data_IF_787144789557
#
_entry.id   IF_787144789557
#
_cell.length_a   1.000
_cell.length_b   1.000
_cell.length_c   1.000
_cell.angle_alpha   90.00
_cell.angle_beta   90.00
_cell.angle_gamma   90.00
#
_symmetry.space_group_name_H-M   'P 1'
#
loop_
_entity.id
_entity.type
_entity.pdbx_description
1 polymer ?
#
# COMPACT_ATOMS: atom_id res chain seq x y z
N UNK A 1 31.48 83.16 -10.72
CA UNK A 1 30.18 83.62 -11.12
C UNK A 1 29.66 82.13 -10.74
N UNK A 2 28.01 82.00 -9.89
CA UNK A 2 27.20 82.99 -9.26
C UNK A 2 27.20 82.52 -8.02
N UNK A 3 26.74 83.25 -7.09
CA UNK A 3 26.39 82.98 -5.82
C UNK A 3 25.46 81.88 -5.14
N UNK A 4 25.58 81.51 -4.12
CA UNK A 4 24.42 80.65 -3.52
C UNK A 4 24.37 81.63 -1.69
N UNK A 5 23.15 82.03 -1.56
CA UNK A 5 22.98 82.21 -0.50
C UNK A 5 22.55 81.31 1.13
N UNK A 6 23.20 82.10 1.83
CA UNK A 6 22.42 81.57 3.14
C UNK A 6 21.62 81.29 3.35
N UNK A 7 20.96 80.50 4.45
CA UNK A 7 20.04 80.50 5.58
C UNK A 7 20.33 79.46 6.38
N UNK A 8 20.49 80.37 7.96
CA UNK A 8 21.07 79.77 9.10
C UNK A 8 19.42 78.82 9.57
N UNK A 9 19.26 78.38 10.20
CA UNK A 9 18.31 77.96 11.33
C UNK A 9 19.22 76.64 12.44
N UNK A 10 19.19 77.55 13.75
CA UNK A 10 20.05 77.19 15.13
C UNK A 10 19.60 76.02 15.58
N UNK A 11 20.65 75.16 16.32
CA UNK A 11 20.47 74.07 17.19
C UNK A 11 20.21 74.60 18.22
N UNK A 12 18.87 73.57 19.07
CA UNK A 12 18.63 73.32 20.39
C UNK A 12 18.99 72.58 21.16
N UNK A 13 19.80 72.47 22.06
CA UNK A 13 20.12 71.05 22.94
C UNK A 13 18.62 70.87 23.98
N UNK A 14 17.94 69.97 23.79
CA UNK A 14 17.27 69.82 25.08
C UNK A 14 17.78 68.69 25.91
N UNK A 15 18.20 68.72 27.16
CA UNK A 15 18.30 67.98 28.25
C UNK A 15 17.39 67.78 28.84
N UNK A 16 16.84 66.17 28.93
CA UNK A 16 15.60 65.95 29.30
C UNK A 16 16.42 64.56 30.83
N UNK A 17 16.02 64.91 32.17
CA UNK A 17 16.44 64.25 33.41
C UNK A 17 15.81 63.13 33.51
N UNK A 18 16.45 62.25 33.51
CA UNK A 18 15.67 60.50 34.55
C UNK A 18 15.26 60.96 35.52
N UNK A 19 13.87 60.69 35.74
CA UNK A 19 12.97 60.28 36.82
C UNK A 19 12.61 58.94 36.21
N UNK A 20 13.08 58.49 37.44
CA UNK A 20 12.34 56.82 37.99
C UNK A 20 10.87 56.72 38.67
N UNK A 21 10.19 56.53 37.61
CA UNK A 21 8.60 56.12 38.20
C UNK A 21 8.16 55.07 38.86
N UNK A 22 8.10 54.41 39.41
CA UNK A 22 7.78 53.25 40.50
C UNK A 22 6.61 53.06 39.62
N UNK A 23 6.11 52.23 38.82
CA UNK A 23 5.00 51.71 38.02
C UNK A 23 4.24 50.79 39.30
N UNK A 24 3.03 51.37 39.82
CA UNK A 24 1.99 50.67 40.36
C UNK A 24 1.75 49.87 39.51
N UNK A 25 1.75 48.56 39.99
CA UNK A 25 0.98 47.17 39.17
C UNK A 25 -0.13 46.56 40.23
N UNK A 26 -0.74 47.37 40.61
CA UNK A 26 -1.81 46.79 41.50
C UNK A 26 -3.12 47.01 40.76
N UNK A 27 -3.33 47.98 39.53
CA UNK A 27 -4.47 48.31 38.37
C UNK A 27 -4.58 47.36 37.42
N UNK A 28 -3.63 46.64 37.04
CA UNK A 28 -3.66 45.60 36.58
C UNK A 28 -4.86 44.19 36.28
N UNK A 29 -5.25 44.05 37.87
CA UNK A 29 -6.34 42.76 38.12
C UNK A 29 -7.89 43.94 37.88
N UNK A 30 -8.21 44.25 37.04
CA UNK A 30 -9.94 44.49 36.90
C UNK A 30 -10.04 44.79 35.55
N UNK A 31 -10.87 43.72 34.69
CA UNK A 31 -11.66 43.95 33.49
C UNK A 31 -10.78 43.34 32.20
N UNK A 32 -10.95 42.26 31.19
CA UNK A 32 -12.14 41.90 30.41
C UNK A 32 -11.57 39.88 31.55
N UNK A 33 -12.76 39.43 31.84
CA UNK A 33 -12.29 38.19 32.04
C UNK A 33 -11.82 37.43 30.36
N UNK A 34 -10.54 36.84 30.71
CA UNK A 34 -10.37 35.77 29.56
C UNK A 34 -11.38 35.33 29.46
N UNK A 35 -12.27 35.54 28.05
CA UNK A 35 -13.39 34.24 27.45
C UNK A 35 -12.78 33.02 27.36
N UNK A 36 -12.20 32.67 28.19
CA UNK A 36 -11.87 30.58 27.62
C UNK A 36 -12.98 30.57 26.44
N UNK A 37 -12.22 30.27 25.34
CA UNK A 37 -13.45 29.90 24.56
C UNK A 37 -13.83 28.30 24.81
N UNK A 38 -15.15 27.63 25.17
CA UNK A 38 -15.25 26.84 25.67
C UNK A 38 -14.64 25.57 24.85
N UNK A 39 -13.68 24.72 25.89
CA UNK A 39 -12.90 23.51 25.07
C UNK A 39 -14.27 22.76 25.01
N UNK A 40 -14.99 23.13 24.22
CA UNK A 40 -15.88 22.29 23.59
C UNK A 40 -14.93 20.87 23.21
N UNK A 41 -14.59 19.64 24.10
CA UNK A 41 -14.59 18.34 23.16
C UNK A 41 -14.91 17.75 22.90
N UNK A 42 -16.33 18.32 22.19
CA UNK A 42 -16.81 17.44 21.18
C UNK A 42 -15.53 17.11 20.15
N UNK A 43 -15.75 15.47 20.10
CA UNK A 43 -14.51 15.13 19.40
C UNK A 43 -15.24 15.89 17.74
N UNK A 44 -14.43 16.47 17.19
CA UNK A 44 -14.31 16.70 15.86
C UNK A 44 -14.37 15.60 14.98
N UNK A 45 -15.62 15.59 14.23
CA UNK A 45 -15.82 14.23 13.82
C UNK A 45 -14.57 13.81 12.53
N UNK A 46 -13.93 13.09 12.71
CA UNK A 46 -12.31 12.97 11.58
C UNK A 46 -13.32 12.05 10.65
N UNK A 47 -12.72 12.08 9.48
CA UNK A 47 -13.29 11.16 8.31
C UNK A 47 -12.05 9.79 8.59
N UNK A 48 -12.72 9.04 8.92
CA UNK A 48 -12.17 6.91 8.96
C UNK A 48 -12.58 6.57 7.61
N UNK A 49 -11.35 6.26 7.35
CA UNK A 49 -11.26 5.30 6.06
C UNK A 49 -10.51 3.64 6.87
N UNK A 50 -11.12 3.12 6.47
CA UNK A 50 -10.46 1.55 6.57
C UNK A 50 -10.82 0.84 5.37
N UNK A 51 -9.61 -0.49 5.55
CA UNK A 51 -9.78 -1.51 4.51
C UNK A 51 -8.24 -1.89 3.94
N UNK A 52 -8.00 -1.61 3.20
CA UNK A 52 -6.91 -2.91 2.15
C UNK A 52 -5.67 -2.45 2.66
N UNK A 53 -4.66 -3.52 2.79
CA UNK A 53 -3.23 -2.66 3.38
C UNK A 53 -2.57 -2.52 2.29
N UNK A 54 -2.72 -2.90 1.08
CA UNK A 54 -2.34 -2.59 -0.14
C UNK A 54 -2.35 -0.94 -0.31
N UNK A 55 -3.75 -0.46 -0.33
CA UNK A 55 -4.41 0.90 -0.56
C UNK A 55 -4.30 1.69 0.36
N UNK A 56 -4.32 1.17 1.73
CA UNK A 56 -4.01 1.77 2.89
C UNK A 56 -2.81 3.37 2.81
N UNK A 57 -1.77 2.70 2.40
CA UNK A 57 -0.53 3.34 2.38
C UNK A 57 -0.55 5.05 1.64
N UNK A 58 -1.37 4.84 0.32
CA UNK A 58 -2.29 5.75 -0.55
C UNK A 58 -2.71 6.29 0.24
N UNK A 59 -3.56 6.06 0.89
CA UNK A 59 -5.21 7.03 1.55
C UNK A 59 -4.49 7.62 2.96
N UNK A 60 -3.35 7.26 3.64
CA UNK A 60 -2.64 7.71 4.51
C UNK A 60 -1.81 9.07 4.10
N UNK A 61 -0.60 8.71 2.79
CA UNK A 61 -0.37 9.63 2.22
C UNK A 61 -1.31 10.92 1.92
N UNK A 62 -2.66 10.40 1.40
CA UNK A 62 -3.40 11.88 1.14
C UNK A 62 -4.00 12.50 2.71
N UNK A 63 -4.31 11.30 3.13
CA UNK A 63 -4.80 11.88 4.40
C UNK A 63 -4.19 13.05 5.44
N UNK A 64 -2.74 12.90 5.19
CA UNK A 64 -1.69 12.85 6.11
C UNK A 64 -1.36 15.00 5.04
N UNK A 65 -1.66 14.66 3.92
CA UNK A 65 -1.79 16.04 3.21
C UNK A 65 -2.82 16.86 3.49
N UNK A 66 -3.87 16.49 3.39
CA UNK A 66 -5.19 17.10 3.35
C UNK A 66 -5.16 17.84 4.98
N UNK A 67 -4.47 17.13 5.74
CA UNK A 67 -4.59 17.33 7.33
C UNK A 67 -3.34 18.88 6.98
N UNK A 68 -2.46 18.67 6.11
CA UNK A 68 -1.40 19.58 6.36
C UNK A 68 -2.22 20.85 5.54
N UNK A 69 -2.70 20.42 4.93
CA UNK A 69 -3.19 21.89 3.80
C UNK A 69 -4.40 22.40 4.31
N UNK A 70 -5.19 21.90 5.20
CA UNK A 70 -6.58 22.60 5.21
C UNK A 70 -6.69 22.75 6.75
N UNK A 71 -7.56 23.47 6.87
CA UNK A 71 -8.55 23.81 8.43
C UNK A 71 -9.01 22.15 8.87
N UNK A 72 -9.25 21.44 8.16
CA UNK A 72 -9.51 19.88 8.47
C UNK A 72 -8.70 18.94 9.61
N UNK A 73 -9.72 18.41 10.89
CA UNK A 73 -8.80 17.45 11.22
C UNK A 73 -8.06 16.38 10.34
N UNK A 74 -6.41 15.56 10.08
CA UNK A 74 -5.86 14.62 9.43
C UNK A 74 -7.01 13.85 10.06
N UNK A 75 -7.54 12.50 8.38
CA UNK A 75 -8.66 11.21 8.46
C UNK A 75 -7.89 10.91 9.03
N UNK A 76 -8.58 9.15 9.97
CA UNK A 76 -7.85 8.31 10.80
C UNK A 76 -7.52 7.23 9.38
N UNK A 77 -6.70 6.41 9.07
CA UNK A 77 -6.48 5.41 8.47
C UNK A 77 -6.42 4.18 8.75
N UNK A 78 -7.37 2.89 9.05
CA UNK A 78 -7.39 1.59 9.73
C UNK A 78 -7.19 0.73 8.65
N UNK A 79 -5.89 0.39 8.70
CA UNK A 79 -5.65 -0.95 7.77
C UNK A 79 -6.38 -2.57 8.25
N UNK A 80 -7.39 -2.99 7.57
CA UNK A 80 -8.05 -3.96 7.76
C UNK A 80 -8.12 -4.99 7.46
N UNK A 81 -7.63 -4.84 6.51
CA UNK A 81 -7.91 -6.08 4.75
C UNK A 81 -9.15 -5.76 4.06
N UNK A 82 -8.85 -5.34 3.01
CA UNK A 82 -10.18 -5.15 1.99
C UNK A 82 -11.53 -5.61 2.98
N UNK A 83 -11.86 -6.72 3.03
CA UNK A 83 -12.79 -7.37 3.35
C UNK A 83 -13.39 -7.32 4.64
N UNK A 84 -12.28 -7.10 6.05
CA UNK A 84 -12.52 -5.75 7.07
C UNK A 84 -13.15 -5.21 7.09
N UNK A 85 -12.66 -4.36 6.08
CA UNK A 85 -12.57 -2.91 5.65
C UNK A 85 -14.56 -3.09 5.20
N UNK A 86 -14.15 -3.74 4.27
CA UNK A 86 -16.22 -3.64 3.88
C UNK A 86 -16.93 -4.10 5.38
N UNK A 87 -16.63 -4.98 5.91
CA UNK A 87 -17.63 -5.37 7.51
C UNK A 87 -17.30 -4.31 7.96
N UNK A 88 -16.28 -3.59 8.53
CA UNK A 88 -16.84 -2.19 8.88
C UNK A 88 -17.00 -1.01 8.28
N UNK A 89 -16.62 -0.82 7.18
CA UNK A 89 -17.35 0.38 6.47
C UNK A 89 -19.27 -0.18 6.62
N UNK A 90 -19.60 -0.93 6.35
CA UNK A 90 -21.16 -1.53 6.24
C UNK A 90 -22.14 -1.73 7.00
N UNK A 91 -21.05 -1.28 8.55
CA UNK A 91 -22.01 -1.30 9.78
C UNK A 91 -22.68 -0.26 9.88
N UNK A 92 -22.91 0.47 9.28
CA UNK A 92 -23.93 1.43 9.53
C UNK A 92 -23.05 3.18 8.87
N UNK A 93 -24.38 3.77 8.85
CA UNK A 93 -24.06 5.49 8.46
C UNK A 93 -23.68 6.15 9.88
N UNK A 94 -22.94 7.86 9.85
CA UNK A 94 -23.15 8.46 10.67
C UNK A 94 -21.53 8.88 11.62
N UNK A 95 -21.36 9.84 12.51
CA UNK A 95 -20.40 10.04 12.68
C UNK A 95 -19.22 9.44 13.50
N UNK A 96 -19.49 8.04 14.10
CA UNK A 96 -18.95 7.46 14.60
C UNK A 96 -18.28 6.15 13.54
N UNK A 97 -19.11 6.29 12.02
CA UNK A 97 -19.06 4.99 11.43
C UNK A 97 -17.86 5.41 10.29
N UNK A 98 -17.05 4.71 9.79
CA UNK A 98 -16.12 4.49 8.56
C UNK A 98 -16.90 5.61 7.24
N UNK A 99 -16.36 6.08 7.22
CA UNK A 99 -16.87 6.97 5.93
C UNK A 99 -16.24 6.76 4.61
N UNK A 100 -15.36 6.06 4.32
CA UNK A 100 -14.31 6.11 3.51
C UNK A 100 -14.09 4.11 3.69
N UNK A 101 -14.22 3.07 2.65
CA UNK A 101 -13.29 1.82 2.85
C UNK A 101 -12.13 1.98 1.48
N UNK A 102 -10.97 1.58 1.63
CA UNK A 102 -10.39 1.92 0.59
C UNK A 102 -10.10 -0.55 0.32
N UNK A 103 -9.78 -0.53 -1.13
CA UNK A 103 -9.66 -1.69 -1.50
C UNK A 103 -8.85 -2.30 -2.51
N UNK A 104 -8.39 -3.65 -2.20
CA UNK A 104 -7.42 -4.05 -3.44
C UNK A 104 -8.32 -4.87 -4.58
N UNK A 105 -10.00 -4.81 -4.16
CA UNK A 105 -11.21 -5.54 -5.51
C UNK A 105 -11.68 -4.96 -5.46
N UNK A 106 -12.72 -5.11 -6.17
CA UNK A 106 -14.15 -5.22 -5.79
C UNK A 106 -14.75 -5.90 -4.77
N UNK A 107 -15.99 -4.53 -4.24
CA UNK A 107 -17.20 -5.33 -3.98
C UNK A 107 -17.64 -6.15 -4.17
N UNK A 108 -17.66 -7.14 -2.98
CA UNK A 108 -18.71 -8.25 -3.42
C UNK A 108 -20.07 -8.09 -3.17
N UNK A 109 -21.00 -8.89 -4.05
CA UNK A 109 -22.29 -9.26 -3.71
C UNK A 109 -22.91 -9.31 -1.95
N UNK A 110 -22.32 -10.29 -1.26
CA UNK A 110 -22.18 -10.26 -0.08
C UNK A 110 -22.22 -9.14 0.87
N UNK A 111 -21.20 -8.17 0.29
CA UNK A 111 -20.59 -6.90 1.23
C UNK A 111 -21.95 -6.14 0.80
N UNK A 112 -22.12 -5.99 -0.61
CA UNK A 112 -23.19 -5.16 -0.76
C UNK A 112 -24.38 -5.11 -0.22
N UNK A 113 -24.44 -6.69 0.07
CA UNK A 113 -25.73 -7.08 0.79
C UNK A 113 -26.00 -6.67 2.18
N UNK A 114 -24.85 -6.84 2.73
CA UNK A 114 -24.34 -6.18 4.46
C UNK A 114 -24.69 -4.66 4.52
N UNK A 115 -24.15 -3.77 3.05
CA UNK A 115 -24.15 -2.25 3.42
C UNK A 115 -25.71 -2.15 3.27
N UNK A 116 -26.16 -2.57 2.27
CA UNK A 116 -27.68 -2.17 1.94
C UNK A 116 -28.40 -2.70 3.25
N UNK A 117 -28.24 -4.09 4.03
CA UNK A 117 -29.04 -4.32 5.16
C UNK A 117 -29.01 -2.99 6.71
N UNK A 118 -27.80 -2.51 6.39
CA UNK A 118 -27.62 -1.63 7.55
C UNK A 118 -27.84 -0.07 6.72
N UNK A 119 -28.45 -0.07 6.29
CA UNK A 119 -28.89 1.47 5.35
C UNK A 119 -27.70 1.97 4.93
N UNK A 120 -26.50 1.55 4.15
CA UNK A 120 -25.75 1.57 3.60
C UNK A 120 -25.79 1.94 2.28
N UNK A 121 -26.29 2.73 1.21
CA UNK A 121 -26.86 2.39 -0.08
C UNK A 121 -25.93 2.86 -1.19
N UNK A 122 -25.24 2.67 -2.03
CA UNK A 122 -25.02 2.91 -2.87
C UNK A 122 -23.99 4.18 -2.56
N UNK A 123 -23.13 3.19 -2.13
CA UNK A 123 -21.36 4.13 -1.96
C UNK A 123 -20.82 4.56 -3.34
N UNK A 124 -20.53 5.23 -3.49
CA UNK A 124 -19.37 5.78 -4.92
C UNK A 124 -18.19 5.06 -4.78
N UNK A 125 -17.84 4.43 -5.93
CA UNK A 125 -16.90 3.62 -6.25
C UNK A 125 -16.12 4.48 -7.22
N UNK A 126 -14.45 4.86 -7.20
CA UNK A 126 -13.73 5.41 -7.24
C UNK A 126 -13.11 4.34 -7.71
N UNK A 127 -12.12 4.08 -8.93
CA UNK A 127 -11.17 3.18 -9.38
C UNK A 127 -9.75 4.21 -9.51
N UNK A 128 -9.07 3.96 -8.11
CA UNK A 128 -7.62 4.57 -8.13
C UNK A 128 -6.38 4.25 -8.83
N UNK A 129 -6.53 3.03 -9.60
CA UNK A 129 -5.35 2.68 -10.20
C UNK A 129 -5.30 0.87 -10.23
N UNK A 130 -4.40 0.42 -11.21
CA UNK A 130 -4.36 -0.94 -11.21
C UNK A 130 -2.67 -1.16 -10.33
N UNK A 131 -2.83 -2.47 -9.57
CA UNK A 131 -1.55 -2.97 -9.33
C UNK A 131 -0.99 -4.02 -10.10
N UNK A 132 0.29 -3.88 -10.50
CA UNK A 132 0.66 -5.25 -11.11
C UNK A 132 1.75 -5.66 -11.26
N UNK A 133 2.12 -6.48 -10.80
CA UNK A 133 3.43 -7.31 -10.05
C UNK A 133 3.99 -8.23 -11.51
N UNK A 134 5.22 -8.40 -11.85
CA UNK A 134 5.33 -9.17 -12.77
C UNK A 134 7.14 -9.68 -12.08
N UNK A 135 7.00 -11.41 -12.67
CA UNK A 135 8.07 -12.02 -12.92
C UNK A 135 9.05 -11.74 -13.44
N UNK A 136 10.37 -11.45 -13.42
CA UNK A 136 10.43 -10.38 -14.93
C UNK A 136 12.27 -11.38 -14.61
N UNK A 137 13.08 -11.29 -15.55
CA UNK A 137 14.33 -11.59 -16.13
C UNK A 137 14.81 -11.24 -17.05
N UNK A 138 16.49 -11.56 -16.83
CA UNK A 138 17.04 -10.55 -17.78
C UNK A 138 16.31 -11.07 -19.69
N UNK A 139 16.60 -10.22 -20.25
CA UNK A 139 16.24 -10.29 -21.88
C UNK A 139 17.47 -11.10 -22.62
N UNK A 140 18.54 -11.40 -22.20
CA UNK A 140 19.11 -12.32 -22.38
C UNK A 140 19.19 -14.23 -21.72
N UNK A 141 18.68 -13.90 -20.69
CA UNK A 141 17.87 -15.27 -20.01
C UNK A 141 17.18 -15.93 -20.67
N UNK A 142 16.87 -17.29 -20.07
CA UNK A 142 15.80 -18.29 -20.80
C UNK A 142 14.17 -17.29 -20.94
N UNK A 143 13.58 -18.33 -21.58
CA UNK A 143 11.95 -18.07 -21.26
C UNK A 143 11.32 -18.39 -20.66
N UNK A 144 10.40 -17.94 -19.96
CA UNK A 144 9.31 -18.57 -18.88
C UNK A 144 8.18 -18.41 -18.81
N UNK A 145 7.53 -19.26 -19.21
CA UNK A 145 5.88 -19.38 -18.93
C UNK A 145 5.39 -20.03 -17.77
N UNK A 146 4.87 -19.54 -16.71
CA UNK A 146 4.27 -20.19 -15.30
C UNK A 146 3.64 -20.26 -14.92
N UNK A 147 2.80 -21.06 -14.65
CA UNK A 147 1.48 -21.28 -13.30
C UNK A 147 1.75 -21.18 -12.46
N UNK A 148 1.14 -20.08 -11.55
CA UNK A 148 0.99 -20.38 -9.99
C UNK A 148 1.05 -21.51 -8.90
N UNK A 149 0.61 -22.29 -9.51
CA UNK A 149 0.90 -23.12 -8.68
C UNK A 149 2.85 -23.59 -9.19
N UNK A 150 2.86 -23.58 -10.40
CA UNK A 150 4.65 -23.65 -10.39
C UNK A 150 5.22 -23.08 -9.29
N UNK A 151 4.58 -21.58 -9.53
CA UNK A 151 5.44 -20.66 -8.42
C UNK A 151 4.99 -21.20 -7.07
N UNK A 152 3.97 -21.74 -6.56
CA UNK A 152 3.93 -21.65 -5.45
C UNK A 152 4.71 -22.87 -5.32
N UNK A 153 4.80 -24.51 -5.93
CA UNK A 153 5.92 -25.26 -5.55
C UNK A 153 7.41 -24.61 -5.37
N UNK A 154 7.52 -23.96 -6.59
CA UNK A 154 9.10 -23.33 -6.32
C UNK A 154 8.90 -22.80 -5.44
N UNK A 155 8.52 -22.23 -4.85
CA UNK A 155 8.83 -20.88 -3.36
C UNK A 155 7.82 -21.12 -1.86
N UNK A 156 7.55 -22.27 -2.16
CA UNK A 156 6.76 -22.79 -0.74
C UNK A 156 7.77 -22.41 0.28
N UNK A 157 7.84 -22.56 1.70
CA UNK A 157 8.71 -23.19 2.07
C UNK A 157 8.58 -24.68 2.42
N UNK A 158 7.43 -24.83 2.96
CA UNK A 158 7.08 -26.33 2.88
C UNK A 158 5.86 -26.64 1.80
N UNK A 159 5.78 -28.15 1.15
CA UNK A 159 4.73 -28.47 0.79
C UNK A 159 4.38 -29.71 1.10
N UNK A 160 2.81 -29.58 0.67
CA UNK A 160 1.81 -30.94 1.05
C UNK A 160 2.95 -32.09 0.79
N UNK A 161 3.13 -33.09 1.55
CA UNK A 161 3.89 -34.81 1.46
C UNK A 161 2.86 -35.36 0.90
N UNK A 162 1.66 -35.40 0.70
CA UNK A 162 1.22 -35.95 -0.38
C UNK A 162 -0.12 -37.28 0.90
N UNK A 163 0.13 -37.30 1.94
CA UNK A 163 0.04 -37.76 3.20
C UNK A 163 -0.74 -37.54 4.21
N UNK A 164 -0.85 -35.93 4.28
CA UNK A 164 -1.93 -35.19 5.44
C UNK A 164 -0.65 -34.55 6.09
N UNK A 165 0.60 -34.66 5.81
CA UNK A 165 1.48 -33.85 6.32
C UNK A 165 2.61 -33.00 5.50
N UNK A 166 3.11 -31.76 5.89
CA UNK A 166 4.17 -31.04 4.97
C UNK A 166 5.56 -31.28 5.01
N UNK A 167 6.51 -31.17 3.95
CA UNK A 167 7.92 -31.60 3.80
C UNK A 167 8.80 -30.31 3.22
N UNK A 168 9.67 -30.08 3.85
CA UNK A 168 10.81 -28.38 3.13
C UNK A 168 10.37 -29.03 1.62
N UNK A 169 10.50 -27.61 1.06
CA UNK A 169 10.55 -27.54 -0.29
C UNK A 169 11.58 -28.32 -1.12
N UNK A 170 11.37 -29.36 -1.96
CA UNK A 170 12.95 -30.17 -2.35
C UNK A 170 12.78 -29.50 -3.97
N UNK A 171 12.46 -28.59 -3.96
CA UNK A 171 12.67 -28.28 -5.92
C UNK A 171 13.82 -27.25 -5.29
N UNK A 172 14.92 -28.06 -6.38
CA UNK A 172 16.09 -26.69 -6.83
C UNK A 172 16.19 -26.26 -7.89
N UNK A 173 15.42 -26.50 -9.28
CA UNK A 173 15.41 -26.32 -10.52
C UNK A 173 14.01 -26.36 -11.00
N UNK A 174 13.91 -25.11 -11.75
CA UNK A 174 12.81 -25.16 -12.93
C UNK A 174 12.25 -26.64 -13.19
N UNK A 175 13.13 -27.57 -13.48
CA UNK A 175 12.86 -28.35 -14.03
C UNK A 175 12.14 -29.89 -13.17
N UNK A 176 12.78 -29.03 -11.46
CA UNK A 176 12.09 -30.29 -10.35
C UNK A 176 10.55 -29.77 -10.69
N UNK A 177 10.35 -28.62 -10.75
CA UNK A 177 8.90 -28.55 -10.21
C UNK A 177 8.10 -28.83 -12.00
N UNK A 178 8.49 -28.30 -12.95
CA UNK A 178 8.01 -28.86 -14.20
C UNK A 178 8.79 -29.26 -15.16
N UNK A 179 8.55 -30.15 -16.21
CA UNK A 179 9.63 -30.52 -17.36
C UNK A 179 9.59 -29.49 -18.55
N UNK A 180 8.57 -28.92 -18.74
CA UNK A 180 8.27 -28.01 -19.64
C UNK A 180 8.87 -26.43 -19.06
N UNK A 181 9.35 -26.23 -17.94
CA UNK A 181 10.48 -24.91 -17.58
C UNK A 181 12.45 -25.44 -17.69
N UNK A 182 12.83 -23.97 -18.30
CA UNK A 182 14.24 -24.50 -18.13
C UNK A 182 14.96 -24.99 -17.16
N UNK A 183 16.15 -25.84 -17.29
CA UNK A 183 16.85 -26.26 -16.60
C UNK A 183 17.66 -25.63 -16.05
N UNK A 184 16.95 -24.51 -15.01
CA UNK A 184 18.21 -23.40 -14.41
C UNK A 184 17.99 -23.24 -12.44
N UNK A 185 18.90 -22.90 -11.91
CA UNK A 185 18.88 -22.93 -10.66
C UNK A 185 16.89 -22.36 -10.00
N UNK A 186 16.36 -22.52 -8.90
CA UNK A 186 15.57 -21.88 -8.78
C UNK A 186 16.48 -20.37 -7.93
N UNK A 187 16.26 -18.94 -8.48
CA UNK A 187 16.98 -18.19 -7.77
C UNK A 187 15.92 -17.03 -8.09
N UNK A 188 15.46 -16.53 -7.13
CA UNK A 188 14.16 -15.42 -7.03
C UNK A 188 14.73 -14.30 -6.34
N UNK A 189 14.98 -12.89 -6.83
CA UNK A 189 15.37 -12.00 -6.14
C UNK A 189 13.92 -11.30 -5.78
N UNK A 190 13.87 -10.80 -4.58
CA UNK A 190 12.21 -10.39 -4.33
C UNK A 190 12.64 -9.62 -3.21
N UNK A 191 11.12 -8.31 -2.99
CA UNK A 191 10.88 -7.79 -2.40
C UNK A 191 11.02 -7.94 -0.65
N UNK A 192 11.41 -7.01 0.03
CA UNK A 192 11.61 -8.13 1.73
C UNK A 192 9.92 -7.88 2.32
N UNK A 193 10.02 -8.24 3.82
CA UNK A 193 8.83 -8.66 4.17
C UNK A 193 7.77 -7.45 4.35
N UNK A 194 8.54 -6.38 4.05
CA UNK A 194 7.98 -5.02 4.66
C UNK A 194 7.32 -4.28 3.24
N UNK A 195 7.44 -5.04 2.26
CA UNK A 195 7.32 -4.47 0.68
C UNK A 195 5.67 -4.71 0.48
N UNK A 196 4.72 -3.93 0.10
CA UNK A 196 3.89 -4.27 -0.70
C UNK A 196 3.34 -5.30 -1.72
N UNK A 197 4.71 -4.75 -2.56
CA UNK A 197 4.79 -5.81 -3.59
C UNK A 197 4.91 -7.37 -3.37
N UNK A 198 5.73 -7.09 -2.15
CA UNK A 198 5.99 -8.68 -1.51
C UNK A 198 3.99 -9.56 -1.10
N UNK A 199 3.55 -8.54 -0.20
CA UNK A 199 2.25 -9.03 0.31
C UNK A 199 1.17 -9.10 -1.24
N UNK A 200 1.62 -8.16 -2.28
CA UNK A 200 0.72 -8.69 -3.34
C UNK A 200 0.99 -9.85 -4.42
N UNK A 201 2.08 -10.25 -4.48
CA UNK A 201 2.77 -11.22 -4.71
C UNK A 201 2.13 -12.30 -3.97
N UNK A 202 2.83 -12.42 -2.71
CA UNK A 202 2.11 -13.78 -1.91
C UNK A 202 0.58 -13.70 -1.71
N UNK A 203 -0.37 -12.73 -1.81
CA UNK A 203 -1.69 -12.85 -2.37
C UNK A 203 -2.34 -13.50 -3.56
N UNK A 204 -1.74 -12.85 -4.72
CA UNK A 204 -2.28 -13.03 -6.10
C UNK A 204 -1.41 -14.31 -6.25
N UNK A 205 -0.34 -14.36 -6.13
CA UNK A 205 0.59 -15.76 -6.86
C UNK A 205 0.74 -16.82 -5.81
N UNK A 206 1.09 -16.75 -5.18
CA UNK A 206 1.28 -17.68 -3.80
C UNK A 206 0.15 -18.34 -3.07
N UNK A 207 -0.91 -17.63 -2.93
CA UNK A 207 -1.93 -18.30 -2.01
C UNK A 207 -2.71 -18.64 -3.25
N UNK A 208 -3.21 -18.35 -3.97
CA UNK A 208 -3.74 -18.95 -5.27
C UNK A 208 -3.35 -19.97 -6.05
N UNK A 209 -1.94 -19.78 -6.13
CA UNK A 209 -1.12 -21.45 -6.42
C UNK A 209 -1.67 -22.54 -5.62
N UNK A 210 -1.21 -22.03 -4.54
CA UNK A 210 -1.16 -23.03 -3.49
C UNK A 210 -2.91 -23.71 -3.00
N UNK A 211 -4.06 -22.25 -3.77
CA UNK A 211 -5.26 -23.51 -3.60
C UNK A 211 -5.77 -24.33 -4.78
N UNK A 212 -4.70 -24.47 -5.84
CA UNK A 212 -4.96 -25.02 -6.63
C UNK A 212 -4.26 -26.59 -6.32
N UNK A 213 -3.46 -26.84 -5.02
CA UNK A 213 -3.10 -27.83 -4.27
C UNK A 213 -4.58 -28.47 -3.25
N UNK A 214 -4.97 -29.83 -3.73
CA UNK A 214 -5.55 -30.37 -2.99
C UNK A 214 -5.92 -30.45 -1.17
N UNK A 215 -4.75 -31.05 -0.61
CA UNK A 215 -4.49 -30.48 0.61
C UNK A 215 -4.39 -28.97 1.27
N UNK A 216 -4.20 -27.98 0.24
CA UNK A 216 -4.22 -26.54 0.76
C UNK A 216 -5.50 -25.88 0.70
N UNK A 217 -6.26 -26.52 -0.35
CA UNK A 217 -7.38 -25.95 -0.33
C UNK A 217 -7.91 -27.00 0.40
N UNK A 218 -8.22 -27.82 1.04
CA UNK A 218 -8.65 -28.40 2.35
C UNK A 218 -9.03 -27.50 3.94
N UNK A 219 -6.99 -27.43 3.39
CA UNK A 219 -7.17 -26.62 4.79
C UNK A 219 -7.53 -25.08 4.81
N UNK A 220 -8.13 -24.73 3.43
CA UNK A 220 -8.51 -23.32 3.24
C UNK A 220 -9.69 -23.08 4.06
N UNK A 221 -10.48 -23.80 3.74
CA UNK A 221 -11.71 -24.01 4.41
C UNK A 221 -12.08 -24.56 5.87
N UNK A 222 -10.95 -25.45 6.52
CA UNK A 222 -10.98 -25.51 7.64
C UNK A 222 -10.40 -24.83 8.98
N UNK A 223 -8.97 -24.24 8.87
CA UNK A 223 -8.22 -23.53 8.59
C UNK A 223 -7.48 -22.26 8.34
N UNK A 224 -8.58 -21.14 7.78
CA UNK A 224 -8.13 -20.02 7.07
C UNK A 224 -6.47 -19.42 7.61
N UNK A 225 -6.42 -18.95 8.51
CA UNK A 225 -5.45 -18.88 9.36
C UNK A 225 -3.86 -19.85 9.13
N UNK A 226 -4.09 -21.07 9.61
CA UNK A 226 -3.08 -22.32 9.07
C UNK A 226 -2.66 -21.77 7.43
N UNK A 227 -3.90 -21.87 6.83
CA UNK A 227 -3.44 -21.93 4.78
C UNK A 227 -2.76 -20.52 5.04
N UNK A 228 -3.11 -19.65 5.38
CA UNK A 228 -2.68 -18.18 5.48
C UNK A 228 -0.88 -18.32 5.07
N UNK A 229 -0.70 -18.24 6.67
CA UNK A 229 0.30 -18.64 7.23
C UNK A 229 1.43 -19.81 6.72
N UNK A 230 0.58 -20.71 6.14
CA UNK A 230 1.49 -21.48 5.04
C UNK A 230 1.69 -20.92 3.85
N UNK A 231 0.74 -20.36 3.26
CA UNK A 231 1.16 -20.23 1.52
C UNK A 231 1.31 -18.95 1.37
N UNK A 232 1.63 -18.21 2.33
CA UNK A 232 2.42 -16.92 2.24
C UNK A 232 4.16 -17.35 2.46
N UNK A 233 4.08 -18.04 3.18
CA UNK A 233 5.36 -18.89 3.77
C UNK A 233 6.75 -19.02 2.79
N UNK A 234 7.19 -17.93 1.81
CA UNK A 234 8.71 -18.37 1.22
C UNK A 234 9.55 -18.83 1.97
N UNK A 235 10.33 -19.74 0.99
CA UNK A 235 11.40 -19.99 1.64
C UNK A 235 12.57 -19.62 1.50
N UNK A 236 13.80 -20.29 2.43
CA UNK A 236 15.00 -18.98 3.37
C UNK A 236 15.92 -19.99 3.38
N UNK A 237 16.19 -20.86 2.23
CA UNK A 237 16.96 -21.82 1.65
C UNK A 237 17.80 -21.51 0.58
N UNK A 238 17.55 -19.95 0.22
CA UNK A 238 18.87 -19.31 -0.96
C UNK A 238 18.08 -19.45 -2.05
N UNK A 239 17.09 -19.87 -2.37
CA UNK A 239 16.43 -19.88 -3.94
C UNK A 239 15.42 -18.58 -3.67
N UNK A 240 14.83 -18.22 -2.92
CA UNK A 240 14.17 -16.88 -2.54
C UNK A 240 15.19 -16.04 -1.65
N UNK A 241 15.81 -14.45 -2.39
CA UNK A 241 16.87 -13.45 -1.96
C UNK A 241 15.27 -12.26 -1.43
N UNK A 242 15.73 -12.18 -0.62
CA UNK A 242 15.15 -10.74 -0.22
C UNK A 242 16.44 -9.58 -0.60
N UNK A 243 15.73 -8.69 -1.60
CA UNK A 243 16.78 -7.79 -2.03
C UNK A 243 15.81 -6.37 -1.34
N UNK A 244 16.16 -5.37 -0.77
CA UNK A 244 15.88 -4.79 -0.14
C UNK A 244 15.28 -3.74 -0.84
N UNK A 245 13.94 -2.69 0.14
CA UNK A 245 13.02 -1.58 -0.79
C UNK A 245 12.96 -1.24 -2.41
N UNK A 246 14.18 -1.14 -3.01
CA UNK A 246 14.71 -0.81 -4.10
C UNK A 246 14.65 -1.66 -5.28
N UNK A 247 13.10 -1.73 -6.01
CA UNK A 247 13.44 -2.77 -6.91
C UNK A 247 13.89 -2.62 -8.01
N UNK A 248 15.06 -1.12 -8.62
CA UNK A 248 15.91 -0.77 -9.42
C UNK A 248 16.97 -1.94 -9.22
N UNK A 249 16.94 -2.48 -8.04
CA UNK A 249 18.39 -3.57 -7.55
C UNK A 249 17.97 -4.36 -8.43
N UNK A 250 16.51 -5.18 -7.81
CA UNK A 250 16.79 -6.44 -8.47
C UNK A 250 16.66 -6.17 -10.23
N UNK A 251 16.13 -4.96 -10.71
CA UNK A 251 16.67 -4.52 -12.08
C UNK A 251 18.23 -5.55 -12.54
N UNK A 252 19.18 -4.91 -11.52
CA UNK A 252 20.63 -4.74 -11.86
C UNK A 252 21.06 -6.18 -11.40
N UNK A 253 20.17 -6.66 -10.43
CA UNK A 253 21.01 -8.19 -10.16
C UNK A 253 20.64 -9.03 -11.46
N UNK A 254 19.37 -9.15 -11.91
CA UNK A 254 18.84 -9.77 -13.49
C UNK A 254 19.62 -9.87 -14.52
N UNK A 255 20.78 -8.35 -14.90
CA UNK A 255 21.51 -8.47 -15.51
C UNK A 255 21.97 -8.76 -15.40
N UNK A 256 22.97 -9.01 -13.78
CA UNK A 256 24.39 -9.99 -13.33
C UNK A 256 24.05 -11.37 -13.81
N UNK A 257 22.98 -12.05 -13.54
CA UNK A 257 22.49 -13.44 -13.14
C UNK A 257 21.08 -13.43 -14.18
N UNK A 258 21.19 -13.76 -15.66
CA UNK A 258 20.59 -13.69 -16.77
C UNK A 258 19.49 -15.10 -16.14
N UNK A 259 19.70 -16.31 -15.37
CA UNK A 259 18.98 -17.44 -15.76
C UNK A 259 18.01 -17.03 -14.04
N UNK A 260 18.48 -16.27 -12.97
CA UNK A 260 17.45 -15.89 -11.97
C UNK A 260 16.03 -15.15 -12.76
N UNK A 261 15.00 -14.85 -11.78
CA UNK A 261 14.13 -14.58 -11.91
C UNK A 261 13.62 -13.37 -10.65
N UNK A 262 12.78 -12.33 -10.94
CA UNK A 262 12.33 -11.17 -9.79
C UNK A 262 11.44 -10.48 -9.80
N UNK A 263 10.47 -10.47 -8.76
CA UNK A 263 9.48 -10.27 -8.37
C UNK A 263 9.37 -8.59 -8.36
N UNK A 264 8.72 -7.63 -9.32
CA UNK A 264 8.74 -6.60 -9.00
C UNK A 264 7.32 -6.05 -9.75
N UNK A 265 7.12 -4.44 -9.71
CA UNK A 265 6.05 -3.61 -9.91
C UNK A 265 6.09 -3.87 -11.49
N UNK A 266 4.99 -3.46 -12.29
CA UNK A 266 5.06 -3.38 -13.79
C UNK A 266 5.61 -2.13 -13.92
N UNK A 267 5.30 -0.90 -13.44
CA UNK A 267 6.15 0.21 -13.76
C UNK A 267 7.64 0.09 -14.06
N UNK A 268 8.53 -1.11 -13.05
CA UNK A 268 9.70 -1.07 -13.01
C UNK A 268 10.13 -2.06 -14.51
N UNK A 269 9.38 -2.70 -15.01
CA UNK A 269 9.30 -3.74 -16.04
C UNK A 269 9.33 -2.41 -17.16
N UNK A 270 8.47 -1.62 -17.41
CA UNK A 270 8.14 -0.98 -18.06
C UNK A 270 8.92 -0.15 -19.02
N UNK A 271 9.87 0.53 -17.89
CA UNK A 271 11.15 1.43 -18.04
C UNK A 271 12.32 1.22 -18.15
N UNK A 272 12.26 -0.86 -18.12
CA UNK A 272 13.86 -1.52 -18.48
C UNK A 272 13.28 -2.71 -19.41
N UNK A 273 12.18 -2.31 -20.39
CA UNK A 273 12.31 -2.99 -21.43
C UNK A 273 13.32 -3.45 -22.48
N UNK A 274 14.54 -2.05 -22.43
CA UNK A 274 15.56 -2.75 -23.17
C UNK A 274 16.10 -3.82 -22.61
N UNK A 275 16.39 -3.81 -21.27
CA UNK A 275 17.20 -4.83 -20.13
C UNK A 275 16.64 -5.84 -19.94
N UNK A 276 15.25 -5.95 -19.23
CA UNK A 276 14.60 -6.99 -18.74
C UNK A 276 13.50 -7.73 -19.76
N UNK A 277 12.78 -8.47 -19.38
CA UNK A 277 11.17 -9.06 -20.00
C UNK A 277 10.69 -9.63 -18.49
N UNK A 278 9.16 -10.14 -18.72
CA UNK A 278 8.39 -10.87 -17.87
C UNK A 278 8.41 -12.21 -18.09
N UNK A 279 8.04 -13.00 -17.41
CA UNK A 279 7.91 -14.37 -17.45
C UNK A 279 6.18 -14.11 -18.15
N UNK A 280 5.73 -15.13 -18.77
CA UNK A 280 4.21 -15.52 -19.14
C UNK A 280 3.65 -15.95 -18.43
N UNK A 281 2.27 -15.40 -17.41
CA UNK A 281 1.57 -16.24 -16.77
C UNK A 281 0.74 -17.29 -17.32
N UNK A 282 0.60 -18.68 -17.29
CA UNK A 282 -0.58 -19.56 -17.99
C UNK A 282 -0.52 -19.19 -19.24
N UNK A 283 0.41 -18.61 -20.27
CA UNK A 283 0.33 -18.12 -21.33
C UNK A 283 -0.24 -16.74 -21.29
N UNK A 284 -0.41 -16.02 -20.64
CA UNK A 284 -0.82 -14.47 -20.34
C UNK A 284 -0.03 -13.80 -20.47
N UNK A 285 0.74 -13.04 -21.58
CA UNK A 285 1.95 -12.12 -21.39
C UNK A 285 1.65 -10.73 -20.26
N UNK A 286 2.63 -10.29 -19.47
CA UNK A 286 2.66 -9.10 -18.54
C UNK A 286 2.45 -7.93 -19.31
N UNK A 287 1.48 -7.44 -20.16
CA UNK A 287 1.56 -6.44 -20.18
C UNK A 287 0.01 -5.44 -19.88
N UNK A 288 0.35 -4.23 -20.14
CA UNK A 288 -0.50 -3.16 -19.73
C UNK A 288 -2.24 -3.39 -19.84
N UNK A 289 -2.30 -4.27 -20.96
CA UNK A 289 -3.65 -4.38 -21.39
C UNK A 289 -4.25 -5.59 -20.81
N UNK A 290 -3.86 -6.57 -20.29
CA UNK A 290 -3.93 -8.00 -19.57
C UNK A 290 -3.76 -7.53 -18.45
N UNK A 291 -2.48 -7.01 -17.72
CA UNK A 291 -2.56 -6.31 -16.56
C UNK A 291 -4.07 -5.75 -16.14
N UNK A 292 -4.59 -4.49 -16.83
CA UNK A 292 -6.02 -4.01 -16.46
C UNK A 292 -6.87 -4.69 -16.37
N UNK A 293 -6.96 -5.64 -17.35
CA UNK A 293 -7.95 -6.47 -17.40
C UNK A 293 -8.05 -7.41 -16.57
N UNK A 294 -7.30 -7.50 -15.52
CA UNK A 294 -6.96 -8.85 -14.74
C UNK A 294 -6.46 -10.06 -15.16
N UNK A 295 -6.25 -10.47 -16.46
CA UNK A 295 -5.85 -11.93 -17.22
C UNK A 295 -4.63 -12.05 -16.71
N UNK A 296 -3.21 -10.96 -16.53
CA UNK A 296 -2.71 -11.50 -16.15
C UNK A 296 -2.20 -12.43 -15.14
N UNK A 297 -3.47 -12.17 -13.81
CA UNK A 297 -3.46 -13.15 -13.23
C UNK A 297 -2.83 -12.57 -11.95
N UNK A 298 -1.41 -11.58 -11.93
CA UNK A 298 -0.57 -10.84 -10.74
C UNK A 298 -1.12 -9.57 -10.73
N UNK A 299 -2.27 -9.32 -11.29
CA UNK A 299 -2.77 -7.75 -10.87
C UNK A 299 -4.28 -7.86 -10.26
N UNK A 300 -4.31 -6.53 -9.46
CA UNK A 300 -5.91 -5.86 -9.09
C UNK A 300 -5.92 -4.80 -9.48
N UNK A 301 -6.79 -4.48 -9.45
CA UNK A 301 -7.75 -3.17 -9.29
C UNK A 301 -7.75 -2.44 -7.72
N UNK A 302 -7.39 -1.35 -7.71
CA UNK A 302 -7.40 -0.48 -6.35
C UNK A 302 -8.71 0.71 -6.50
N UNK A 303 -9.56 0.59 -5.01
CA UNK A 303 -10.80 1.43 -5.25
C UNK A 303 -11.11 2.10 -4.25
N UNK A 304 -11.13 3.28 -3.95
CA UNK A 304 -11.66 3.76 -2.65
C UNK A 304 -13.58 3.97 -2.81
N UNK A 305 -14.38 3.53 -2.21
CA UNK A 305 -15.68 4.02 -1.87
C UNK A 305 -15.86 4.66 -0.59
N UNK A 306 -17.17 5.35 -1.41
CA UNK A 306 -17.06 6.65 -0.17
C UNK A 306 -18.85 6.55 0.00
N UNK A 307 -18.72 6.92 1.38
CA UNK A 307 -20.75 6.90 1.76
C UNK A 307 -21.09 8.38 1.52
N UNK A 308 -21.74 8.43 0.21
CA UNK A 308 -22.51 9.68 0.25
C UNK A 308 -23.20 10.29 0.92
N UNK A 309 -23.87 9.56 1.38
CA UNK A 309 -25.04 9.94 2.80
C UNK A 309 -24.20 10.33 3.92
N UNK A 310 -22.76 10.24 3.84
CA UNK A 310 -21.61 11.15 5.26
C UNK A 310 -21.76 12.34 4.85
N UNK A 311 -21.82 12.95 3.21
CA UNK A 311 -21.01 14.19 3.19
C UNK A 311 -22.31 15.26 3.62
N UNK A 312 -23.67 15.15 3.89
CA UNK A 312 -24.53 15.96 4.41
C UNK A 312 -24.47 16.24 6.07
#
# INVERSE_FOLDING_TARGET
MVRASSFLLASTIFFVAAACGRTDLSTLETGDRIVIPPITSGDVPKIRIVGSSTVGPFANTVAEQFGAVTDFPTPIVEMTGTGGGFKAFCAGTGPHQPSISDASRPVKPSEEALCAANGVVAPEQIRIGYDGIVIANSKAGPVFDLTKAELYRALAQDLPDGKGDFRPNPNRTWRDVSPDLPDEPILIFGPPPTSGTRDAFVELGMEQGALEDPQMAALSKTDEAAFRERAHALRSDGAWIDFGENDSAIVQSLMKTPGALGVLGYSFLERNTDRVKAARLSGVPADFDHIKSGEYGLSRLMFIYVKMQNLG
#
